data_IF_551122322597
#
_entry.id   IF_551122322597
#
_cell.length_a   1.000
_cell.length_b   1.000
_cell.length_c   1.000
_cell.angle_alpha   90.00
_cell.angle_beta   90.00
_cell.angle_gamma   90.00
#
_symmetry.space_group_name_H-M   'P 1'
#
loop_
_entity.id
_entity.type
_entity.pdbx_description
1 polymer ?
#
# COMPACT_ATOMS: atom_id res chain seq x y z
N UNK A 1 21.90 -4.53 2.60
CA UNK A 1 20.85 -5.48 2.76
C UNK A 1 21.02 -6.21 4.11
N UNK A 2 19.78 -5.60 5.27
CA UNK A 2 19.86 -5.61 6.29
C UNK A 2 20.01 -7.67 6.93
N UNK A 3 20.06 -7.80 7.75
CA UNK A 3 20.10 -9.06 8.36
C UNK A 3 18.60 -10.00 8.10
N UNK A 4 18.57 -11.09 7.79
CA UNK A 4 17.46 -11.90 7.51
C UNK A 4 16.16 -11.62 8.58
N UNK A 5 16.98 -11.55 9.37
CA UNK A 5 15.96 -11.12 10.95
C UNK A 5 15.12 -9.57 10.92
N UNK A 6 15.82 -8.63 10.66
CA UNK A 6 15.38 -7.25 10.39
C UNK A 6 14.60 -7.44 9.34
N UNK A 7 14.55 -8.30 8.64
CA UNK A 7 13.29 -8.13 7.19
C UNK A 7 12.25 -9.21 7.59
N UNK A 8 12.20 -9.97 8.45
CA UNK A 8 11.45 -10.74 9.28
C UNK A 8 10.40 -9.76 10.49
N UNK A 9 11.34 -8.80 10.93
CA UNK A 9 10.78 -8.06 12.19
C UNK A 9 9.88 -6.96 11.31
N UNK A 10 10.66 -6.09 10.18
CA UNK A 10 10.09 -5.43 9.58
C UNK A 10 9.00 -5.86 8.88
N UNK A 11 8.61 -6.64 8.35
CA UNK A 11 7.51 -7.71 7.61
C UNK A 11 6.09 -8.13 8.40
N UNK A 12 6.76 -8.27 10.07
CA UNK A 12 5.62 -8.49 10.99
C UNK A 12 5.01 -7.44 11.09
N UNK A 13 5.55 -6.17 11.74
CA UNK A 13 5.65 -4.99 12.28
C UNK A 13 4.86 -4.58 11.59
N UNK A 14 4.67 -4.19 10.00
CA UNK A 14 3.97 -3.43 9.12
C UNK A 14 2.38 -4.69 8.90
N UNK A 15 2.70 -5.83 8.61
CA UNK A 15 1.82 -6.45 8.64
C UNK A 15 0.60 -6.40 9.66
N UNK A 16 0.85 -6.28 11.11
CA UNK A 16 0.33 -5.96 12.21
C UNK A 16 -0.90 -4.59 11.80
N UNK A 17 0.09 -3.72 11.52
CA UNK A 17 -0.20 -2.15 11.40
C UNK A 17 -1.39 -2.26 10.00
N UNK A 18 -0.93 -2.87 8.97
CA UNK A 18 -1.81 -2.41 7.77
C UNK A 18 -3.41 -3.28 7.78
N UNK A 19 -3.88 -3.97 8.55
CA UNK A 19 -4.45 -5.26 8.64
C UNK A 19 -6.04 -4.31 8.44
N UNK A 20 -6.00 -2.71 8.68
CA UNK A 20 -7.40 -2.31 8.58
C UNK A 20 -7.19 -2.32 6.91
N UNK A 21 -6.16 -1.54 6.17
CA UNK A 21 -6.33 -1.25 5.03
C UNK A 21 -6.71 -2.65 4.36
N UNK A 22 -6.08 -4.16 4.70
CA UNK A 22 -6.09 -5.29 3.95
C UNK A 22 -7.66 -5.48 3.68
N UNK A 23 -8.06 -5.20 5.39
CA UNK A 23 -9.58 -6.05 5.01
C UNK A 23 -10.49 -4.91 4.34
N UNK A 24 -10.26 -3.48 4.20
CA UNK A 24 -10.93 -2.75 3.35
C UNK A 24 -11.02 -3.37 1.58
N UNK A 25 -9.33 -3.65 1.53
CA UNK A 25 -9.18 -4.22 -0.20
C UNK A 25 -9.67 -5.19 -0.16
N UNK A 26 -9.68 -6.26 0.51
CA UNK A 26 -10.57 -7.58 0.44
C UNK A 26 -11.74 -7.79 0.29
N UNK A 27 -12.58 -6.33 0.95
CA UNK A 27 -14.21 -6.39 0.89
C UNK A 27 -14.20 -5.67 -0.75
N UNK A 28 -13.51 -5.14 -1.04
CA UNK A 28 -13.80 -4.46 -2.22
C UNK A 28 -13.51 -4.64 -3.62
N UNK A 29 -12.68 -6.27 -3.15
CA UNK A 29 -12.21 -6.68 -4.13
C UNK A 29 -11.06 -5.96 -4.90
N UNK A 30 -9.98 -4.50 -4.26
CA UNK A 30 -9.20 -4.28 -4.49
C UNK A 30 -8.08 -5.04 -4.60
N UNK A 31 -7.13 -4.42 -5.72
CA UNK A 31 -6.17 -5.04 -5.87
C UNK A 31 -5.02 -4.58 -4.81
N UNK A 32 -4.25 -5.25 -4.31
CA UNK A 32 -2.98 -4.46 -3.57
C UNK A 32 -1.98 -5.58 -3.24
N UNK A 33 -0.58 -5.29 -3.11
CA UNK A 33 0.80 -5.87 -3.04
C UNK A 33 1.86 -5.07 -2.06
N UNK A 34 2.72 -5.95 -1.31
CA UNK A 34 3.59 -5.31 -0.83
C UNK A 34 4.83 -5.83 -0.97
N UNK A 35 6.01 -5.14 -0.97
CA UNK A 35 7.44 -6.02 -1.00
C UNK A 35 7.97 -5.02 0.13
N UNK A 36 7.96 -5.35 1.87
CA UNK A 36 8.50 -5.14 2.36
C UNK A 36 7.83 -3.96 3.15
N UNK A 37 8.46 -2.90 2.88
CA UNK A 37 7.90 -1.49 3.26
C UNK A 37 7.38 -0.88 1.96
N UNK A 38 7.70 -1.45 0.75
CA UNK A 38 7.28 -0.48 -0.38
C UNK A 38 5.49 -1.33 -0.47
N UNK A 39 4.59 -0.74 -0.46
CA UNK A 39 3.06 -0.59 -0.85
C UNK A 39 2.66 -0.08 -2.23
N UNK A 40 1.78 -1.05 -2.87
CA UNK A 40 0.69 -0.69 -4.03
C UNK A 40 -0.62 -0.87 -3.72
N UNK A 41 -1.64 0.07 -4.17
CA UNK A 41 -2.68 -0.56 -4.01
C UNK A 41 -3.66 0.32 -5.06
N UNK A 42 -4.65 -0.20 -5.19
CA UNK A 42 -6.07 0.56 -6.20
C UNK A 42 -7.23 0.77 -4.82
N UNK A 43 -7.98 1.70 -5.22
CA UNK A 43 -8.81 1.78 -4.31
C UNK A 43 -10.17 2.69 -5.37
N UNK A 44 -10.72 2.36 -5.05
CA UNK A 44 -12.51 3.10 -5.61
C UNK A 44 -13.01 3.54 -4.72
N UNK A 45 -12.13 4.37 -3.70
CA UNK A 45 -12.36 5.19 -2.85
C UNK A 45 -12.21 7.16 -3.57
N UNK A 46 -12.88 8.11 -3.30
CA UNK A 46 -12.25 9.04 -3.60
C UNK A 46 -10.88 9.23 -3.21
N UNK A 47 -10.27 10.55 -3.29
CA UNK A 47 -8.78 10.66 -2.54
C UNK A 47 -8.58 11.21 -1.10
N UNK A 48 -10.21 12.06 -1.30
CA UNK A 48 -10.44 12.76 -0.14
C UNK A 48 -10.64 11.52 1.02
N UNK A 49 -11.36 10.34 1.20
CA UNK A 49 -11.75 9.31 1.76
C UNK A 49 -10.58 8.62 2.25
N UNK A 50 -9.60 7.95 1.13
CA UNK A 50 -8.47 6.92 1.12
C UNK A 50 -7.56 8.19 1.93
N UNK A 51 -7.50 9.24 1.59
CA UNK A 51 -6.56 9.72 3.22
C UNK A 51 -6.70 9.90 4.23
N UNK A 52 -8.42 9.92 4.13
CA UNK A 52 -8.89 10.06 5.51
C UNK A 52 -8.69 8.78 6.08
N UNK A 53 -8.90 7.33 5.68
CA UNK A 53 -8.99 6.57 6.22
C UNK A 53 -7.02 6.12 6.47
N UNK A 54 -6.48 6.67 5.45
CA UNK A 54 -4.98 6.38 6.02
C UNK A 54 -4.34 7.06 6.78
N UNK A 55 -4.84 8.81 7.04
CA UNK A 55 -4.48 9.30 8.56
C UNK A 55 -5.25 8.62 9.86
N UNK A 56 -6.15 7.97 9.78
CA UNK A 56 -6.73 7.01 10.85
C UNK A 56 -5.66 6.49 11.32
N UNK A 57 -5.63 5.13 10.01
CA UNK A 57 -4.52 4.30 10.64
C UNK A 57 -2.98 4.65 10.74
N UNK A 58 -2.28 5.81 10.62
CA UNK A 58 -1.24 6.85 10.68
C UNK A 58 -1.24 7.11 12.03
N UNK A 59 -3.00 7.01 12.57
CA UNK A 59 -2.40 7.70 14.23
C UNK A 59 -2.62 6.18 15.23
N UNK A 60 -2.60 5.05 14.74
CA UNK A 60 -2.36 4.11 15.52
C UNK A 60 -1.07 3.76 15.76
N UNK A 61 -0.29 4.21 15.32
CA UNK A 61 1.31 4.04 15.82
C UNK A 61 2.28 5.14 15.19
N UNK A 62 2.74 6.01 16.36
CA UNK A 62 3.06 7.29 15.75
C UNK A 62 4.53 6.88 15.31
N UNK A 63 5.16 5.34 15.54
CA UNK A 63 6.61 5.48 14.81
C UNK A 63 6.22 4.79 13.25
N UNK A 64 5.31 4.59 12.71
CA UNK A 64 5.28 4.46 11.32
C UNK A 64 4.66 5.70 10.74
N UNK A 65 5.24 5.92 9.55
CA UNK A 65 5.01 6.96 8.76
C UNK A 65 5.34 7.18 7.33
N UNK A 66 4.19 7.39 6.71
CA UNK A 66 4.12 7.04 5.62
C UNK A 66 4.03 7.86 4.20
N UNK A 67 5.05 7.85 3.17
CA UNK A 67 4.86 8.40 2.10
C UNK A 67 4.08 7.89 1.04
N UNK A 68 3.02 9.06 0.13
CA UNK A 68 2.23 8.55 -0.30
C UNK A 68 2.09 9.14 -2.14
N UNK A 69 1.85 8.60 -2.73
CA UNK A 69 1.76 9.07 -4.42
C UNK A 69 0.42 8.31 -4.86
N UNK A 70 -0.31 8.78 -5.10
CA UNK A 70 -1.58 8.72 -5.58
C UNK A 70 -1.73 9.10 -7.32
N UNK A 71 -1.39 8.30 -8.31
CA UNK A 71 -1.67 8.66 -9.77
C UNK A 71 -2.09 7.64 -10.78
N UNK A 72 -2.52 7.84 -11.57
CA UNK A 72 -2.99 6.78 -12.78
C UNK A 72 -2.00 5.82 -13.17
N UNK A 73 -0.77 6.38 -13.51
CA UNK A 73 0.22 5.84 -13.29
C UNK A 73 1.35 5.74 -12.25
N UNK A 74 2.20 5.02 -12.24
CA UNK A 74 3.08 4.70 -10.91
C UNK A 74 4.58 3.93 -11.20
N UNK A 75 5.90 3.85 -10.86
CA UNK A 75 6.15 2.94 -10.72
C UNK A 75 6.43 2.59 -9.67
N UNK A 76 6.55 1.30 -9.51
CA UNK A 76 6.90 0.55 -8.23
C UNK A 76 8.06 -0.65 -8.21
N UNK A 77 9.07 -0.76 -7.97
CA UNK A 77 9.96 -1.70 -7.67
C UNK A 77 10.63 -1.37 -9.47
N UNK A 78 10.97 -2.34 -10.04
CA UNK A 78 11.13 -2.00 -11.44
C UNK A 78 10.44 -2.17 -12.37
N UNK A 79 8.82 -2.17 -12.12
CA UNK A 79 7.85 -2.09 -12.97
C UNK A 79 6.58 -1.19 -12.75
N UNK A 80 6.50 -0.49 -14.07
CA UNK A 80 5.02 0.59 -14.24
C UNK A 80 3.88 0.06 -14.39
N UNK A 81 3.09 0.73 -13.60
CA UNK A 81 1.79 0.22 -13.41
C UNK A 81 1.18 1.13 -13.29
N UNK A 82 0.05 1.17 -15.04
CA UNK A 82 -1.43 1.65 -15.54
C UNK A 82 -2.22 1.15 -15.18
N UNK A 83 -2.98 2.57 -15.11
CA UNK A 83 -4.58 1.96 -14.52
C UNK A 83 -5.63 2.77 -15.38
N UNK A 84 -5.75 2.36 -16.91
CA UNK A 84 -6.29 2.21 -17.85
C UNK A 84 -8.15 1.88 -17.64
N UNK A 85 -8.41 2.99 -17.13
CA UNK A 85 -10.18 2.93 -16.92
C UNK A 85 -10.52 1.92 -15.98
N UNK A 86 -10.02 0.86 -14.99
CA UNK A 86 -10.25 -0.04 -14.63
C UNK A 86 -9.70 -1.13 -14.97
N UNK A 87 -8.70 -1.46 -16.37
CA UNK A 87 -7.77 -1.90 -16.83
C UNK A 87 -6.36 -1.70 -16.15
N UNK A 88 -5.63 -2.69 -15.23
CA UNK A 88 -4.46 -2.60 -14.71
C UNK A 88 -3.28 -3.17 -15.87
N UNK A 89 -2.01 -2.04 -16.32
CA UNK A 89 -1.22 -2.68 -17.23
C UNK A 89 -0.10 -2.21 -16.37
N UNK A 90 1.12 -3.39 -16.52
CA UNK A 90 1.91 -3.05 -16.26
C UNK A 90 3.44 -3.93 -17.43
N UNK A 91 4.48 -2.53 -17.12
CA UNK A 91 5.53 -3.06 -18.02
C UNK A 91 6.97 -3.06 -17.21
N UNK A 92 7.55 -4.02 -17.82
CA UNK A 92 9.17 -3.93 -17.04
C UNK A 92 10.28 -3.82 -18.14
#
# INVERSE_FOLDING_TARGET
>A
MSSPFTMVLANTYILEWEQKLIQHQNRHDEISGRYIDDVFMTTNLTKEEFLQQLNETMKTDPNIKITITINQALEHLDASIENNNGQLETTT
#
